data_IF_388093615294
#
_entry.id   IF_388093615294
#
_cell.length_a   1.000
_cell.length_b   1.000
_cell.length_c   1.000
_cell.angle_alpha   90.00
_cell.angle_beta   90.00
_cell.angle_gamma   90.00
#
_symmetry.space_group_name_H-M   'P 1'
#
loop_
_entity.id
_entity.type
_entity.pdbx_description
1 polymer ?
#
# COMPACT_ATOMS: atom_id res chain seq x y z
N UNK A 1 15.20 11.96 -17.85
CA UNK A 1 14.77 11.51 -16.13
C UNK A 1 13.50 10.85 -16.52
N UNK A 2 13.12 9.79 -16.48
CA UNK A 2 11.97 9.46 -16.58
C UNK A 2 11.29 9.24 -15.31
N UNK A 3 10.02 10.48 -15.32
CA UNK A 3 8.84 10.77 -14.20
C UNK A 3 8.33 9.73 -14.22
N UNK A 4 8.42 8.70 -13.16
CA UNK A 4 7.69 7.63 -12.83
C UNK A 4 6.61 8.18 -12.37
N UNK A 5 5.41 7.14 -13.09
CA UNK A 5 3.85 7.50 -12.76
C UNK A 5 4.03 7.45 -11.16
N UNK A 6 3.02 7.87 -10.28
CA UNK A 6 2.83 7.89 -8.35
C UNK A 6 2.57 6.46 -8.35
N UNK A 7 1.93 5.41 -9.15
CA UNK A 7 1.96 3.87 -8.65
C UNK A 7 3.46 3.34 -9.09
N UNK A 8 4.46 3.84 -9.90
CA UNK A 8 5.49 3.50 -9.95
C UNK A 8 6.44 3.02 -9.00
N UNK A 9 6.24 4.61 -8.51
CA UNK A 9 7.08 5.35 -7.20
C UNK A 9 6.45 3.79 -5.86
N UNK A 10 5.17 4.05 -5.72
CA UNK A 10 4.72 3.19 -4.54
C UNK A 10 5.43 2.08 -5.27
N UNK A 11 5.46 0.88 -5.70
CA UNK A 11 5.37 -0.21 -5.99
C UNK A 11 7.07 -0.02 -5.90
N UNK A 12 8.11 1.03 -6.33
CA UNK A 12 9.08 0.74 -5.84
C UNK A 12 9.78 0.88 -4.32
N UNK A 13 9.03 1.83 -3.57
CA UNK A 13 8.70 1.88 -2.45
C UNK A 13 8.26 0.57 -1.40
N UNK A 14 7.71 -0.38 -2.28
CA UNK A 14 6.91 -1.26 -1.66
C UNK A 14 8.08 -2.53 -1.81
N UNK A 15 8.94 -2.50 -2.82
CA UNK A 15 9.77 -3.42 -2.83
C UNK A 15 10.88 -3.15 -2.30
N UNK A 16 11.16 -1.57 -1.74
CA UNK A 16 12.35 -1.14 -0.97
C UNK A 16 11.88 -2.11 0.56
N UNK A 17 10.75 -2.56 0.52
CA UNK A 17 10.23 -3.09 1.97
C UNK A 17 10.38 -4.55 2.15
N UNK A 18 11.22 -5.35 1.18
CA UNK A 18 11.92 -6.88 0.50
C UNK A 18 10.23 -7.02 0.51
N UNK A 19 8.86 -6.77 -0.37
CA UNK A 19 7.80 -7.11 -0.43
C UNK A 19 8.26 -8.08 -1.73
N UNK A 20 7.75 -9.30 -1.83
CA UNK A 20 7.79 -9.44 -3.30
C UNK A 20 6.58 -10.64 -3.54
N UNK A 21 6.12 -10.83 -4.80
CA UNK A 21 4.79 -11.40 -5.15
C UNK A 21 5.12 -13.43 -5.00
N UNK A 22 5.57 -13.80 -3.90
CA UNK A 22 5.92 -15.21 -3.68
C UNK A 22 4.80 -15.81 -3.80
N UNK A 23 3.35 -15.65 -3.70
CA UNK A 23 2.24 -16.28 -4.22
C UNK A 23 1.33 -14.52 -5.47
N UNK A 24 1.42 -14.92 -6.20
CA UNK A 24 1.34 -14.80 -7.68
C UNK A 24 -0.47 -14.05 -7.21
N UNK A 25 -1.64 -14.85 -6.67
CA UNK A 25 -2.79 -14.70 -6.30
C UNK A 25 -2.90 -13.10 -5.49
N UNK A 26 -3.63 -12.54 -6.92
CA UNK A 26 -4.28 -11.36 -6.71
C UNK A 26 -3.51 -10.45 -6.51
N UNK A 27 -2.14 -10.57 -7.24
CA UNK A 27 -1.55 -9.26 -7.56
C UNK A 27 -1.56 -8.96 -9.38
N UNK A 28 -1.65 -8.20 -9.76
CA UNK A 28 -0.92 -7.68 -11.35
C UNK A 28 0.10 -6.93 -11.62
N UNK A 29 0.04 -7.03 -12.74
CA UNK A 29 1.15 -6.44 -13.68
C UNK A 29 1.08 -4.76 -14.06
N UNK A 30 2.00 -4.24 -13.92
CA UNK A 30 2.36 -2.78 -14.81
C UNK A 30 2.66 -3.12 -16.31
N UNK A 31 3.02 -2.40 -16.92
CA UNK A 31 3.18 -2.25 -18.51
C UNK A 31 4.56 -2.58 -18.73
N UNK A 32 5.14 -2.88 -17.98
CA UNK A 32 6.55 -2.73 -17.91
C UNK A 32 7.13 -4.35 -17.24
N UNK A 33 5.67 -4.83 -16.79
CA UNK A 33 6.49 -6.34 -15.78
C UNK A 33 6.30 -6.35 -14.61
N UNK A 34 6.77 -5.23 -13.44
CA UNK A 34 6.59 -5.46 -12.69
C UNK A 34 5.08 -6.02 -11.75
N UNK A 35 5.23 -6.17 -10.84
CA UNK A 35 4.06 -7.73 -10.49
C UNK A 35 3.75 -6.07 -8.97
N UNK A 36 2.50 -5.67 -8.43
CA UNK A 36 2.18 -5.27 -7.54
C UNK A 36 1.17 -6.00 -7.22
N UNK A 37 0.50 -6.10 -5.38
CA UNK A 37 -0.64 -6.90 -5.26
C UNK A 37 -2.26 -5.66 -5.61
N UNK A 38 -3.40 -6.22 -6.66
CA UNK A 38 -4.23 -5.10 -5.84
C UNK A 38 -4.76 -5.02 -4.96
N UNK A 39 -5.87 -3.96 -4.70
CA UNK A 39 -6.32 -3.59 -3.51
C UNK A 39 -6.66 -4.47 -2.55
N UNK A 40 -7.66 -5.76 -2.99
CA UNK A 40 -8.09 -6.66 -1.96
C UNK A 40 -6.45 -7.50 -1.74
N UNK A 41 -5.36 -7.32 -2.15
CA UNK A 41 -4.73 -8.24 -1.86
C UNK A 41 -4.00 -7.81 -0.48
N UNK A 42 -3.73 -6.14 -0.66
CA UNK A 42 -3.53 -5.18 -0.22
C UNK A 42 -4.00 -5.05 1.63
N UNK A 43 -5.11 -5.45 1.31
CA UNK A 43 -6.34 -5.29 2.87
C UNK A 43 -6.40 -6.72 2.99
N UNK A 44 -5.62 -7.77 2.55
CA UNK A 44 -5.59 -9.15 3.26
C UNK A 44 -3.60 -9.25 3.69
N UNK A 45 -3.15 -8.29 3.06
CA UNK A 45 -1.78 -7.92 3.83
C UNK A 45 -2.08 -7.44 4.95
N UNK A 46 -2.75 -6.22 4.93
CA UNK A 46 -3.09 -5.69 6.25
C UNK A 46 -3.69 -6.20 7.36
N UNK A 47 -4.93 -7.07 6.88
CA UNK A 47 -5.25 -7.92 7.83
C UNK A 47 -4.57 -9.16 8.79
N UNK A 48 -3.54 -9.93 7.91
CA UNK A 48 -2.43 -10.62 8.17
C UNK A 48 -1.55 -10.11 9.33
N UNK A 49 -1.47 -8.67 9.32
CA UNK A 49 -0.41 -7.56 9.84
C UNK A 49 -1.49 -7.16 11.09
N UNK A 50 -2.26 -7.35 11.69
CA UNK A 50 -3.16 -7.30 12.26
C UNK A 50 -3.93 -5.74 12.34
N UNK A 51 -4.24 -5.33 11.17
CA UNK A 51 -4.52 -3.78 10.98
C UNK A 51 -5.55 -4.15 9.71
N UNK A 52 -6.72 -2.84 9.99
CA UNK A 52 -8.24 -2.62 8.65
C UNK A 52 -7.65 -1.53 7.86
N UNK A 53 -7.63 -1.80 6.35
CA UNK A 53 -6.90 -0.53 5.79
C UNK A 53 -8.54 -0.26 5.06
N UNK A 54 -8.63 1.11 5.09
CA UNK A 54 -10.08 1.75 4.19
C UNK A 54 -9.25 2.45 3.21
N UNK A 55 -10.30 2.44 1.94
CA UNK A 55 -9.67 2.94 0.88
C UNK A 55 -10.78 3.88 0.34
N UNK A 56 -10.76 5.61 0.16
CA UNK A 56 -11.95 6.43 0.28
C UNK A 56 -11.63 7.55 -1.00
N UNK A 57 -12.41 7.30 -1.70
CA UNK A 57 -12.00 8.46 -2.68
C UNK A 57 -12.63 9.77 -2.51
N UNK A 58 -11.76 11.03 -1.99
CA UNK A 58 -12.31 12.27 -2.04
C UNK A 58 -12.28 13.48 -2.75
N UNK A 59 -13.54 12.98 -3.20
CA UNK A 59 -14.16 13.86 -4.37
C UNK A 59 -13.85 15.26 -4.48
N UNK A 60 -13.64 15.72 -3.50
CA UNK A 60 -13.55 17.87 -3.24
C UNK A 60 -12.05 18.00 -3.99
N UNK A 61 -11.00 17.01 -3.67
CA UNK A 61 -9.48 17.02 -3.90
C UNK A 61 -9.14 16.34 -5.01
N UNK A 62 -10.12 15.16 -5.41
CA UNK A 62 -10.04 14.03 -6.54
C UNK A 62 -9.16 12.78 -6.25
N UNK A 63 -8.34 12.91 -5.28
CA UNK A 63 -7.92 11.86 -4.76
C UNK A 63 -8.44 10.66 -3.60
N UNK A 64 -7.32 9.99 -3.85
CA UNK A 64 -7.85 8.84 -2.57
C UNK A 64 -7.17 8.54 -1.84
N UNK A 65 -7.72 8.65 -0.33
CA UNK A 65 -7.12 8.30 0.71
C UNK A 65 -7.17 6.83 1.25
N UNK A 66 -6.07 6.13 1.82
CA UNK A 66 -6.02 5.18 2.34
C UNK A 66 -5.62 5.23 3.59
N UNK A 67 -6.39 4.43 4.57
CA UNK A 67 -6.03 4.69 5.77
C UNK A 67 -6.36 3.16 7.20
N UNK A 68 -5.56 3.12 7.94
CA UNK A 68 -5.15 1.78 8.60
C UNK A 68 -6.25 2.43 9.89
N UNK A 69 -6.42 1.23 10.76
CA UNK A 69 -6.49 1.05 11.93
C UNK A 69 -5.97 -0.15 13.01
N UNK A 70 -5.47 -0.11 13.86
CA UNK A 70 -5.45 -1.15 14.84
C UNK A 70 -6.54 -2.32 14.90
N UNK A 71 -6.21 -3.41 16.11
CA UNK A 71 -7.65 -4.11 16.52
C UNK A 71 -8.24 -4.06 17.16
N UNK A 72 -8.19 -2.71 17.92
CA UNK A 72 -8.96 -1.46 18.67
C UNK A 72 -9.69 -1.13 18.11
N UNK A 73 -9.63 -0.41 16.95
CA UNK A 73 -9.70 0.84 16.01
C UNK A 73 -9.16 2.16 15.79
N UNK A 74 -7.79 1.83 16.81
CA UNK A 74 -7.14 3.44 16.96
C UNK A 74 -6.34 3.77 15.37
N UNK A 75 -6.81 4.89 14.80
CA UNK A 75 -5.91 5.36 13.43
C UNK A 75 -4.38 5.10 13.82
N UNK A 76 -3.92 4.32 13.11
CA UNK A 76 -2.47 3.88 13.20
C UNK A 76 -1.59 4.92 12.34
N UNK A 77 -2.19 5.19 10.83
CA UNK A 77 -1.87 6.08 9.84
C UNK A 77 -2.46 6.16 8.71
N UNK A 78 -2.28 7.28 7.21
CA UNK A 78 -3.24 7.12 6.11
C UNK A 78 -2.14 7.84 5.46
N UNK A 79 -2.52 7.49 4.10
CA UNK A 79 -1.92 8.37 3.02
C UNK A 79 -2.42 8.58 2.18
N UNK A 80 -2.49 9.59 1.29
CA UNK A 80 -3.15 9.63 -0.18
C UNK A 80 -2.35 9.38 -1.48
N UNK A 81 -2.97 8.99 -2.19
CA UNK A 81 -2.94 9.10 -3.65
C UNK A 81 -3.56 9.29 -4.79
N UNK A 82 -2.67 9.72 -5.98
CA UNK A 82 -4.18 9.86 -6.72
C UNK A 82 -5.11 8.75 -7.67
N UNK A 83 -4.70 7.39 -7.06
CA UNK A 83 -5.43 6.78 -7.63
C UNK A 83 -5.69 5.30 -6.53
N UNK A 84 -6.77 4.91 -6.49
CA UNK A 84 -7.01 3.67 -5.39
C UNK A 84 -6.24 2.80 -4.99
N UNK A 85 -5.49 2.20 -6.27
CA UNK A 85 -4.51 1.30 -6.64
C UNK A 85 -3.06 1.71 -5.83
N UNK A 86 -2.58 3.48 -6.41
CA UNK A 86 -1.26 3.62 -5.90
C UNK A 86 -1.33 4.07 -4.61
N UNK A 87 -2.55 4.48 -3.55
CA UNK A 87 -2.76 5.05 -2.52
C UNK A 87 -2.69 3.84 -1.78
N UNK A 88 -3.74 2.59 -1.99
CA UNK A 88 -3.33 1.07 -1.08
C UNK A 88 -1.96 0.84 -1.27
N UNK A 89 -0.79 0.69 -2.60
CA UNK A 89 0.34 -0.10 -2.71
C UNK A 89 0.98 1.00 -1.61
N UNK A 90 0.82 2.62 -1.58
CA UNK A 90 1.68 2.90 -0.71
C UNK A 90 1.89 3.08 0.78
N UNK A 91 -0.07 3.05 1.16
CA UNK A 91 -0.12 2.83 2.26
C UNK A 91 0.22 0.81 2.90
N UNK A 92 0.62 0.56 1.70
CA UNK A 92 0.93 -1.13 2.55
C UNK A 92 2.99 -0.60 2.73
N UNK A 93 3.26 -0.48 1.76
CA UNK A 93 4.64 -0.30 1.66
C UNK A 93 5.30 0.56 3.34
N UNK A 94 4.17 2.28 3.60
CA UNK A 94 4.51 2.56 4.51
C UNK A 94 4.36 2.08 6.08
N UNK A 95 3.43 0.62 5.93
CA UNK A 95 2.81 0.05 7.22
C UNK A 95 4.46 -0.93 7.45
N UNK A 96 4.72 -1.23 6.81
CA UNK A 96 5.87 -2.35 6.28
C UNK A 96 7.37 -1.63 6.62
N UNK A 97 7.34 -0.71 6.81
CA UNK A 97 8.44 0.10 6.69
C UNK A 97 8.34 0.95 8.47
N UNK A 98 7.73 1.14 8.41
CA UNK A 98 7.00 1.34 10.09
C UNK A 98 7.00 -0.05 10.93
N UNK A 99 7.11 -1.31 10.74
CA UNK A 99 7.05 -2.32 11.76
C UNK A 99 8.56 -2.88 11.27
N UNK A 100 9.42 -2.28 10.24
CA UNK A 100 10.85 -2.89 10.20
C UNK A 100 11.60 -2.00 11.07
N UNK A 101 10.72 -0.81 11.48
CA UNK A 101 11.70 0.15 12.62
C UNK A 101 11.04 0.04 14.23
N UNK A 102 9.78 -0.58 13.96
CA UNK A 102 9.36 -0.76 15.17
C UNK A 102 10.24 -2.32 15.72
N UNK A 103 10.89 -3.32 15.15
CA UNK A 103 11.39 -4.27 15.89
C UNK A 103 13.11 -3.33 16.47
N UNK A 104 13.27 -3.02 17.59
CA UNK A 104 14.33 -2.77 18.38
C UNK A 104 14.50 -4.41 19.12
N UNK A 105 15.91 -5.10 19.18
CA UNK A 105 16.11 -6.14 19.79
C UNK A 105 15.76 -5.78 21.74
#
# INVERSE_FOLDING_TARGET
>A
MKVGTGLELAIDELYCTGWSALDSIGCEHTGDGKVYPSVVRVQKEFAQLGYELQVGHIQLFDCFRAEWTDVVGNPVGAVVGSSEIEAAIYALARLRRNLKVGVNP
#
